data_IF_552423367378
#
_entry.id   IF_552423367378
#
_cell.length_a   1.000
_cell.length_b   1.000
_cell.length_c   1.000
_cell.angle_alpha   90.00
_cell.angle_beta   90.00
_cell.angle_gamma   90.00
#
_symmetry.space_group_name_H-M   'P 1'
#
loop_
_entity.id
_entity.type
_entity.pdbx_description
1 polymer ?
#
# COMPACT_ATOMS: atom_id res chain seq x y z
N UNK A 1 28.30 11.24 7.69
CA UNK A 1 27.53 10.50 6.40
C UNK A 1 26.26 10.59 5.99
N UNK A 2 26.33 10.42 4.85
CA UNK A 2 25.31 11.21 3.59
C UNK A 2 23.73 10.03 3.69
N UNK A 3 22.62 10.79 3.51
CA UNK A 3 21.44 10.01 3.20
C UNK A 3 21.72 9.42 1.87
N UNK A 4 20.93 8.64 1.17
CA UNK A 4 21.06 7.73 0.14
C UNK A 4 20.10 8.77 -0.52
N UNK A 5 20.34 8.99 -1.39
CA UNK A 5 19.15 9.99 -2.23
C UNK A 5 18.36 9.50 -2.48
N UNK A 6 17.92 7.97 -2.67
CA UNK A 6 16.89 7.39 -2.58
C UNK A 6 16.04 6.83 -1.90
N UNK A 7 16.36 7.34 -0.60
CA UNK A 7 16.15 6.41 0.69
C UNK A 7 14.66 7.31 0.78
N UNK A 8 13.40 6.60 0.10
CA UNK A 8 12.33 7.22 0.25
C UNK A 8 11.35 6.43 0.88
N UNK A 9 10.38 6.59 2.07
CA UNK A 9 9.95 6.00 2.59
C UNK A 9 8.69 4.91 1.58
N UNK A 10 8.84 3.76 2.15
CA UNK A 10 8.04 2.71 1.85
C UNK A 10 7.52 1.84 2.62
N UNK A 11 5.84 1.65 2.23
CA UNK A 11 4.99 0.97 2.92
C UNK A 11 4.57 -0.14 1.93
N UNK A 12 4.10 -1.64 3.26
CA UNK A 12 3.90 -2.71 1.86
C UNK A 12 2.91 -2.81 3.23
N UNK A 13 1.53 -3.26 2.15
CA UNK A 13 0.33 -3.25 2.91
C UNK A 13 -0.73 -4.75 2.26
N UNK A 14 -0.80 -5.47 3.26
CA UNK A 14 -1.12 -6.54 2.98
C UNK A 14 -2.88 -6.75 3.26
N UNK A 15 -3.12 -7.15 2.30
CA UNK A 15 -5.21 -7.06 2.57
C UNK A 15 -5.66 -8.64 2.86
N UNK A 16 -6.62 -8.55 3.62
CA UNK A 16 -7.62 -9.38 2.80
C UNK A 16 -8.98 -9.17 2.41
N UNK A 17 -9.12 -9.68 1.50
CA UNK A 17 -10.80 -9.31 1.35
C UNK A 17 -11.64 -10.25 1.49
N UNK A 18 -13.07 -9.80 1.37
CA UNK A 18 -14.31 -10.51 1.34
C UNK A 18 -14.06 -11.41 0.19
N UNK A 19 -14.47 -12.43 0.43
CA UNK A 19 -14.87 -13.56 -0.51
C UNK A 19 -15.09 -12.98 -1.83
N UNK A 20 -14.28 -13.33 -3.26
CA UNK A 20 -15.06 -13.05 -4.37
C UNK A 20 -14.53 -11.43 -4.48
N UNK A 21 -14.30 -10.67 -3.83
CA UNK A 21 -14.30 -9.11 -4.07
C UNK A 21 -12.81 -8.51 -4.50
N UNK A 22 -11.60 -9.66 -4.46
CA UNK A 22 -10.23 -8.61 -4.71
C UNK A 22 -10.01 -7.90 -5.46
N UNK A 23 -10.91 -8.69 -6.80
CA UNK A 23 -10.95 -7.70 -8.06
C UNK A 23 -10.96 -6.31 -8.01
N UNK A 24 -12.70 -6.21 -7.63
CA UNK A 24 -13.11 -4.81 -6.81
C UNK A 24 -12.26 -3.99 -6.35
N UNK A 25 -11.50 -4.47 -5.09
CA UNK A 25 -10.62 -3.51 -3.99
C UNK A 25 -9.40 -3.15 -4.99
N UNK A 26 -9.09 -4.20 -6.24
CA UNK A 26 -7.61 -3.78 -6.52
C UNK A 26 -7.87 -2.36 -7.42
N UNK A 27 -8.83 -2.67 -8.15
CA UNK A 27 -9.40 -1.51 -8.86
C UNK A 27 -10.06 -0.11 -7.92
N UNK A 28 -10.24 -0.07 -6.71
CA UNK A 28 -10.37 0.82 -6.06
C UNK A 28 -9.10 1.51 -5.44
N UNK A 29 -8.12 0.37 -4.82
CA UNK A 29 -6.79 0.48 -4.76
C UNK A 29 -6.18 1.95 -6.19
N UNK A 30 -5.99 1.30 -7.77
CA UNK A 30 -5.62 1.94 -8.03
C UNK A 30 -6.22 3.09 -8.53
N UNK A 31 -7.65 3.43 -8.37
CA UNK A 31 -8.34 4.67 -8.50
C UNK A 31 -7.36 5.70 -7.48
N UNK A 32 -7.40 5.37 -5.99
CA UNK A 32 -6.98 5.89 -5.11
C UNK A 32 -5.53 6.37 -5.27
N UNK A 33 -4.41 5.21 -5.55
CA UNK A 33 -3.19 5.83 -6.04
C UNK A 33 -2.75 6.45 -7.29
N UNK A 34 -3.80 6.35 -8.15
CA UNK A 34 -3.34 7.20 -9.51
C UNK A 34 -4.03 8.87 -9.42
N UNK A 35 -4.80 8.86 -8.18
CA UNK A 35 -5.55 10.21 -8.15
C UNK A 35 -3.97 11.20 -7.64
N UNK A 36 -3.12 10.26 -6.89
CA UNK A 36 -2.03 11.11 -5.71
C UNK A 36 -1.09 11.30 -6.59
N UNK A 37 -0.36 11.90 -7.19
CA UNK A 37 0.99 12.34 -8.06
C UNK A 37 2.23 11.57 -7.38
N UNK A 38 2.45 12.01 -6.14
CA UNK A 38 3.39 11.75 -5.67
C UNK A 38 3.81 10.32 -4.92
N UNK A 39 3.15 9.65 -5.46
CA UNK A 39 2.96 8.44 -5.04
C UNK A 39 3.05 6.89 -5.93
N UNK A 40 4.28 6.16 -5.89
CA UNK A 40 4.75 5.25 -6.42
C UNK A 40 3.76 4.07 -5.80
N UNK A 41 3.23 3.03 -6.81
CA UNK A 41 2.54 1.93 -6.08
C UNK A 41 3.04 0.87 -6.89
N UNK A 42 3.12 -0.50 -6.62
CA UNK A 42 2.90 -1.31 -7.27
C UNK A 42 1.90 -2.93 -6.20
N UNK A 43 0.93 -3.24 -7.14
CA UNK A 43 -0.61 -3.59 -7.06
C UNK A 43 -0.27 -5.11 -7.25
N UNK A 44 -0.60 -5.83 -6.37
CA UNK A 44 -0.54 -7.86 -7.44
C UNK A 44 -1.61 -8.89 -6.16
N UNK A 45 -2.19 -9.06 -6.61
CA UNK A 45 -3.27 -10.10 -5.95
C UNK A 45 -2.08 -11.32 -6.05
N UNK A 46 -2.70 -11.78 -5.07
CA UNK A 46 -1.92 -12.63 -4.43
C UNK A 46 -2.33 -14.08 -4.20
N UNK A 47 -2.02 -15.42 -3.86
CA UNK A 47 -2.15 -16.40 -3.02
C UNK A 47 -2.07 -16.73 -1.83
N UNK A 48 -2.56 -17.22 -1.15
CA UNK A 48 -2.41 -17.21 0.45
C UNK A 48 -3.00 -16.72 1.55
N UNK A 49 -2.17 -16.51 2.62
CA UNK A 49 -2.45 -16.08 4.04
C UNK A 49 -3.44 -14.59 3.71
N UNK A 50 -3.08 -13.85 2.51
CA UNK A 50 -3.73 -12.51 1.99
C UNK A 50 -3.64 -12.36 0.48
N UNK A 51 -4.73 -11.83 0.37
CA UNK A 51 -4.83 -11.55 -1.02
C UNK A 51 -4.42 -10.65 -1.95
N UNK A 52 -3.98 -9.54 -1.09
CA UNK A 52 -3.81 -8.93 -2.14
C UNK A 52 -2.43 -8.42 -1.53
N UNK A 53 -1.61 -7.70 -2.18
CA UNK A 53 0.02 -6.77 -1.74
C UNK A 53 -0.18 -5.72 -2.52
N UNK A 54 0.37 -4.45 -1.56
CA UNK A 54 0.78 -3.23 -2.12
C UNK A 54 1.73 -2.49 -1.39
N UNK A 55 2.33 -2.18 -2.10
CA UNK A 55 3.70 -1.56 -2.10
C UNK A 55 3.91 -0.41 -2.82
N UNK A 56 3.71 0.95 -1.58
CA UNK A 56 3.47 2.32 -1.74
C UNK A 56 4.80 3.00 -1.49
N UNK A 57 5.39 3.84 -2.15
CA UNK A 57 5.90 4.80 -2.06
C UNK A 57 6.14 6.10 -2.22
N UNK A 58 6.48 7.44 -1.05
CA UNK A 58 6.37 8.66 -1.53
C UNK A 58 7.10 9.27 -0.77
N UNK A 59 7.74 10.24 -1.21
CA UNK A 59 8.32 11.35 -0.56
C UNK A 59 8.07 11.86 0.58
N UNK A 60 6.64 11.90 0.86
CA UNK A 60 5.65 12.33 1.70
C UNK A 60 5.06 11.52 2.74
N UNK A 61 6.07 11.17 4.02
CA UNK A 61 5.62 10.81 4.83
C UNK A 61 4.53 10.62 5.54
N UNK A 62 3.42 12.05 6.02
CA UNK A 62 2.65 12.22 6.31
C UNK A 62 1.32 11.47 5.00
N UNK A 63 1.71 11.68 3.94
CA UNK A 63 0.46 11.87 2.99
C UNK A 63 0.51 9.97 3.16
N UNK A 64 2.09 9.58 2.83
CA UNK A 64 2.14 7.94 2.88
C UNK A 64 1.37 7.55 3.86
N UNK A 65 1.33 7.95 5.03
CA UNK A 65 1.32 7.26 6.35
C UNK A 65 -0.78 7.31 6.47
N UNK A 66 -0.87 8.09 5.60
CA UNK A 66 -2.86 8.55 5.98
C UNK A 66 -3.15 7.93 4.76
N UNK A 67 -2.18 7.18 3.35
CA UNK A 67 -3.06 6.22 2.89
C UNK A 67 -2.98 5.30 3.20
N UNK A 68 -2.33 4.28 3.61
CA UNK A 68 -1.88 3.19 4.14
C UNK A 68 -2.80 2.75 5.07
N UNK A 69 -3.26 3.82 6.51
CA UNK A 69 -4.01 3.36 7.47
C UNK A 69 -5.89 4.45 7.03
N UNK A 70 -5.59 5.22 6.44
CA UNK A 70 -7.33 5.47 6.46
C UNK A 70 -7.67 5.22 4.66
N UNK A 71 -7.25 5.51 4.19
CA UNK A 71 -7.78 4.84 2.54
C UNK A 71 -7.93 3.51 2.38
N UNK A 72 -6.59 3.16 2.27
CA UNK A 72 -7.01 1.55 1.88
C UNK A 72 -8.16 1.08 3.16
N UNK A 73 -7.63 0.88 3.97
CA UNK A 73 -8.48 0.56 5.29
C UNK A 73 -10.20 0.68 5.11
N UNK A 74 -10.42 1.59 4.54
CA UNK A 74 -11.90 2.04 4.30
C UNK A 74 -12.70 1.57 2.98
N UNK A 75 -11.86 0.78 1.69
CA UNK A 75 -12.41 0.35 0.92
C UNK A 75 -13.33 -0.69 1.20
N UNK A 76 -14.28 -0.35 0.85
CA UNK A 76 -15.49 -1.66 1.07
C UNK A 76 -15.14 -2.91 0.90
N UNK A 77 -15.08 -4.07 1.47
CA UNK A 77 -14.90 -5.31 1.45
C UNK A 77 -13.98 -5.92 1.51
N UNK A 78 -13.05 -4.48 2.56
CA UNK A 78 -11.32 -4.84 2.69
C UNK A 78 -11.85 -5.44 4.49
N UNK A 79 -11.48 -6.60 4.02
CA UNK A 79 -11.27 -7.86 5.59
C UNK A 79 -10.83 -7.21 6.65
N UNK A 80 -9.85 -7.55 6.45
CA UNK A 80 -8.26 -6.74 7.35
C UNK A 80 -7.46 -6.15 6.58
N UNK A 81 -6.25 -5.31 7.22
CA UNK A 81 -5.00 -4.76 6.23
C UNK A 81 -4.14 -4.93 7.35
N UNK A 82 -3.13 -5.46 6.94
CA UNK A 82 -1.21 -5.58 7.64
C UNK A 82 -0.40 -4.49 7.18
N UNK A 83 -0.26 -3.43 7.70
CA UNK A 83 0.82 -2.54 6.83
C UNK A 83 2.27 -2.39 7.94
N UNK A 84 3.36 -2.78 6.45
CA UNK A 84 4.65 -2.85 7.35
C UNK A 84 5.31 -1.62 6.61
N UNK A 85 6.02 -0.86 7.54
CA UNK A 85 6.58 0.68 7.09
C UNK A 85 7.89 -0.40 6.87
N UNK A 86 8.92 0.72 6.18
CA UNK A 86 10.11 -0.12 5.78
C UNK A 86 11.13 1.27 6.46
N UNK A 87 11.79 0.32 7.64
CA UNK A 87 12.51 1.99 8.29
C UNK A 87 13.86 1.86 7.87
N UNK A 88 14.51 0.26 7.49
CA UNK A 88 15.76 0.65 6.79
C UNK A 88 16.09 -0.58 6.04
N UNK A 89 16.84 0.22 4.78
CA UNK A 89 17.35 -0.73 3.43
C UNK A 89 18.49 -1.62 4.10
N UNK A 90 18.72 -2.49 4.01
CA UNK A 90 19.85 -3.52 3.99
C UNK A 90 20.66 -3.97 3.17
N UNK A 91 21.96 -3.61 3.23
CA UNK A 91 23.00 -3.83 1.87
C UNK A 91 22.94 -5.33 1.83
#
# INVERSE_FOLDING_TARGET
MFKKIFDVPIAFVLINSDLGKDVEIIGKIKEIMQSEKDIKFELHGVYGVYDIVVKVSSDDSPKLRSIVTNLIRKIENVQSTLTMMVIEEQE
#
